data_IF_528364891559
#
_entry.id   IF_528364891559
#
_cell.length_a   1.000
_cell.length_b   1.000
_cell.length_c   1.000
_cell.angle_alpha   90.00
_cell.angle_beta   90.00
_cell.angle_gamma   90.00
#
_symmetry.space_group_name_H-M   'P 1'
#
loop_
_entity.id
_entity.type
_entity.pdbx_description
1 polymer ?
#
# COMPACT_ATOMS: atom_id res chain seq x y z
N UNK A 1 -8.75 -7.11 35.20
CA UNK A 1 -9.49 -5.95 34.05
C UNK A 1 -10.10 -5.18 34.57
N UNK A 2 -10.53 -4.77 35.88
CA UNK A 2 -10.47 -3.38 36.50
C UNK A 2 -9.44 -2.85 36.86
N UNK A 3 -8.24 -2.97 37.23
CA UNK A 3 -7.27 -1.99 37.37
C UNK A 3 -6.77 -1.33 36.19
N UNK A 4 -6.39 -2.10 35.35
CA UNK A 4 -5.81 -1.32 34.55
C UNK A 4 -6.98 -0.35 33.31
N UNK A 5 -8.40 -0.84 33.60
CA UNK A 5 -9.32 0.40 33.37
C UNK A 5 -9.28 1.53 34.26
N UNK A 6 -8.79 1.34 35.35
CA UNK A 6 -8.47 2.74 36.30
C UNK A 6 -7.01 3.15 36.04
N UNK A 7 -6.35 2.76 35.95
CA UNK A 7 -5.15 3.28 35.67
C UNK A 7 -5.11 4.34 34.15
N UNK A 8 -5.26 3.67 33.11
CA UNK A 8 -6.08 4.11 32.05
C UNK A 8 -6.79 5.69 32.41
N UNK A 9 -7.73 5.55 33.17
CA UNK A 9 -8.43 6.53 33.47
C UNK A 9 -8.04 7.76 34.31
N UNK A 10 -7.43 7.33 35.13
CA UNK A 10 -6.45 8.20 36.00
C UNK A 10 -5.27 8.64 35.10
N UNK A 11 -4.48 8.32 34.34
CA UNK A 11 -3.74 8.83 33.43
C UNK A 11 -4.60 9.64 32.41
N UNK A 12 -5.82 9.35 32.16
CA UNK A 12 -6.33 10.37 31.07
C UNK A 12 -6.74 11.57 31.78
N UNK A 13 -7.35 11.30 33.09
CA UNK A 13 -7.85 12.30 33.67
C UNK A 13 -6.13 13.29 34.24
N UNK A 14 -5.44 12.83 34.55
CA UNK A 14 -4.25 13.60 34.50
C UNK A 14 -3.76 14.25 33.47
N UNK A 15 -3.68 14.19 32.26
CA UNK A 15 -3.19 14.76 31.35
C UNK A 15 -4.40 16.09 30.49
N UNK A 16 -5.63 15.44 31.15
CA UNK A 16 -6.94 16.94 31.03
C UNK A 16 -6.53 17.81 31.86
N UNK A 17 -6.05 17.13 33.12
CA UNK A 17 -5.90 18.41 34.13
C UNK A 17 -4.67 19.05 34.04
N UNK A 18 -3.66 18.89 33.13
CA UNK A 18 -2.25 19.47 32.48
C UNK A 18 -2.44 20.17 31.47
N UNK A 19 -3.53 19.99 30.68
CA UNK A 19 -3.86 20.61 29.78
C UNK A 19 -4.47 21.90 29.31
N UNK A 20 -4.01 23.03 29.06
CA UNK A 20 -4.21 24.27 28.76
C UNK A 20 -5.87 24.56 28.23
N UNK A 21 -6.92 25.36 28.69
CA UNK A 21 -8.07 25.13 27.89
C UNK A 21 -7.62 25.54 26.85
N UNK A 22 -8.66 25.66 25.14
CA UNK A 22 -8.29 25.62 24.43
C UNK A 22 -9.18 27.61 24.30
N UNK A 23 -8.46 28.82 24.73
CA UNK A 23 -9.24 30.00 24.72
C UNK A 23 -9.18 30.57 23.25
N UNK A 24 -10.71 31.33 23.14
CA UNK A 24 -10.60 32.47 21.82
C UNK A 24 -9.13 33.22 21.86
N UNK A 25 -8.45 33.55 22.70
CA UNK A 25 -7.81 34.53 22.65
C UNK A 25 -6.30 33.24 22.25
N UNK A 26 -6.27 32.44 22.62
CA UNK A 26 -5.30 31.36 22.49
C UNK A 26 -5.28 30.82 20.70
N UNK A 27 -6.22 30.88 20.18
CA UNK A 27 -7.00 30.29 18.92
C UNK A 27 -7.13 31.48 17.90
N UNK A 28 -6.85 32.83 18.20
CA UNK A 28 -6.60 33.75 17.60
C UNK A 28 -5.45 33.88 16.97
N UNK A 29 -4.10 33.89 18.53
CA UNK A 29 -3.16 34.18 18.45
C UNK A 29 -2.29 33.39 17.42
N UNK A 30 -3.05 32.02 17.50
CA UNK A 30 -2.41 30.84 16.84
C UNK A 30 -2.70 31.10 15.74
N UNK A 31 -4.07 31.53 15.07
CA UNK A 31 -4.02 32.14 13.72
C UNK A 31 -3.39 32.84 12.94
N UNK A 32 -3.03 34.13 13.98
CA UNK A 32 -2.13 35.29 14.04
C UNK A 32 -0.46 34.90 13.24
N UNK A 33 -0.25 33.67 14.28
CA UNK A 33 1.08 32.92 14.10
C UNK A 33 1.44 32.10 12.79
N UNK A 34 0.06 31.16 12.19
CA UNK A 34 -0.19 30.29 11.40
C UNK A 34 0.32 31.27 10.19
N UNK A 35 -0.93 32.16 9.87
CA UNK A 35 -0.94 33.31 9.01
C UNK A 35 0.59 33.96 8.58
N UNK A 36 1.58 34.38 9.88
CA UNK A 36 2.79 35.06 9.70
C UNK A 36 3.95 33.71 9.43
N UNK A 37 3.90 32.92 10.28
CA UNK A 37 4.74 31.85 9.57
C UNK A 37 4.72 30.38 9.11
N UNK A 38 3.37 30.01 8.41
CA UNK A 38 3.13 29.36 7.66
C UNK A 38 3.69 29.52 6.10
N UNK A 39 4.40 28.66 5.51
CA UNK A 39 4.85 28.87 4.02
C UNK A 39 3.37 29.13 2.99
N UNK A 40 2.92 30.09 2.49
CA UNK A 40 1.77 30.26 1.24
C UNK A 40 1.52 28.45 1.03
N UNK A 41 0.55 28.04 1.04
CA UNK A 41 0.05 26.62 0.88
C UNK A 41 0.09 26.59 -0.87
N UNK A 42 -0.29 27.72 -1.60
CA UNK A 42 -0.28 27.73 -3.08
C UNK A 42 1.22 28.12 -3.72
N UNK A 43 2.11 28.36 -2.57
CA UNK A 43 3.61 27.90 -3.51
C UNK A 43 4.71 26.87 -3.41
N UNK A 44 4.14 26.58 -1.77
CA UNK A 44 4.36 24.47 -1.83
C UNK A 44 3.66 23.65 -2.69
N UNK A 45 2.28 23.90 -3.21
CA UNK A 45 1.51 23.08 -4.15
C UNK A 45 2.68 23.35 -5.29
N UNK A 46 2.65 24.81 -5.94
CA UNK A 46 3.25 25.13 -7.31
C UNK A 46 4.53 24.37 -7.55
N UNK A 47 5.57 24.43 -5.98
CA UNK A 47 6.65 24.08 -6.24
C UNK A 47 6.82 22.88 -6.14
N UNK A 48 5.64 22.10 -6.27
CA UNK A 48 5.50 20.56 -6.10
C UNK A 48 4.80 19.88 -7.01
N UNK A 49 4.45 20.66 -7.60
CA UNK A 49 3.45 20.86 -9.13
C UNK A 49 4.77 20.35 -10.31
N UNK A 50 5.02 19.30 -10.96
CA UNK A 50 5.65 19.13 -11.68
C UNK A 50 7.15 18.66 -11.09
N UNK A 51 7.55 18.02 -9.90
CA UNK A 51 8.61 17.57 -9.52
C UNK A 51 8.33 16.16 -9.55
N UNK A 52 9.47 15.17 -10.04
CA UNK A 52 9.19 13.61 -10.52
C UNK A 52 8.96 13.74 -8.92
N UNK A 53 7.76 12.86 -8.42
CA UNK A 53 8.39 11.81 -7.05
C UNK A 53 9.66 11.33 -6.97
N UNK A 54 10.76 10.81 -6.09
CA UNK A 54 11.55 10.25 -5.98
C UNK A 54 11.64 9.57 -4.70
N UNK A 55 12.35 8.37 -4.96
CA UNK A 55 12.77 7.45 -3.83
C UNK A 55 13.55 7.84 -3.16
N UNK A 56 13.02 7.74 -1.26
CA UNK A 56 13.66 8.30 -0.39
C UNK A 56 15.00 7.23 -0.18
N UNK A 57 16.02 7.32 0.59
CA UNK A 57 17.37 6.60 1.04
C UNK A 57 16.47 4.97 0.89
N UNK A 58 15.91 5.15 1.99
CA UNK A 58 15.39 3.59 2.55
C UNK A 58 14.73 2.83 1.28
N UNK A 59 13.95 3.59 0.64
CA UNK A 59 13.27 2.78 -0.99
C UNK A 59 14.20 2.69 -1.62
N UNK A 60 15.24 3.41 -1.87
CA UNK A 60 16.05 3.33 -2.91
C UNK A 60 17.22 1.80 -2.76
N UNK A 61 17.68 1.83 -1.08
CA UNK A 61 17.93 0.50 -1.13
C UNK A 61 17.35 -0.71 -1.24
N UNK A 62 15.81 -0.93 -0.95
CA UNK A 62 15.15 -1.59 -0.85
C UNK A 62 14.81 -2.43 -2.53
N UNK A 63 14.82 -0.97 -3.37
CA UNK A 63 14.62 -1.15 -4.84
C UNK A 63 15.52 -2.20 -5.36
N UNK A 64 17.35 -1.93 -4.75
CA UNK A 64 18.16 -2.19 -5.20
C UNK A 64 18.15 -3.79 -4.65
N UNK A 65 17.75 -3.77 -3.66
CA UNK A 65 18.02 -5.33 -3.25
C UNK A 65 16.43 -6.05 -4.08
N UNK A 66 15.54 -5.69 -4.42
CA UNK A 66 14.38 -6.18 -5.62
C UNK A 66 15.28 -6.54 -6.74
N UNK A 67 15.54 -6.00 -7.43
CA UNK A 67 16.88 -5.60 -8.18
C UNK A 67 17.41 -7.13 -8.75
N UNK A 68 18.24 -7.04 -7.21
CA UNK A 68 19.31 -7.69 -7.13
C UNK A 68 18.89 -9.46 -7.36
N UNK A 69 17.25 -9.71 -6.76
CA UNK A 69 16.62 -10.90 -6.31
C UNK A 69 15.99 -10.83 -7.79
N UNK A 70 15.88 -10.51 -8.60
CA UNK A 70 15.41 -10.45 -9.77
C UNK A 70 16.30 -11.25 -10.39
N UNK A 71 17.21 -10.59 -10.92
CA UNK A 71 18.71 -10.83 -11.07
C UNK A 71 18.97 -11.97 -11.29
N UNK A 72 18.74 -12.68 -9.71
CA UNK A 72 19.42 -13.69 -9.50
C UNK A 72 18.54 -14.97 -10.17
N UNK A 73 17.14 -14.83 -10.43
CA UNK A 73 16.03 -15.22 -11.26
C UNK A 73 15.24 -15.67 -9.93
N UNK A 74 15.08 -14.81 -8.54
CA UNK A 74 13.75 -15.27 -8.10
C UNK A 74 12.56 -14.68 -8.55
N UNK A 75 11.66 -14.90 -8.61
CA UNK A 75 10.44 -14.78 -9.25
C UNK A 75 9.46 -14.05 -8.26
N UNK A 76 9.91 -14.54 -6.45
CA UNK A 76 8.78 -13.75 -5.76
C UNK A 76 9.83 -13.00 -4.31
N UNK A 77 9.07 -12.16 -3.51
CA UNK A 77 9.84 -11.13 -3.10
C UNK A 77 8.46 -10.93 -2.12
N UNK A 78 9.33 -10.67 -0.75
CA UNK A 78 8.21 -9.98 0.18
C UNK A 78 8.94 -8.31 0.87
N UNK A 79 8.13 -7.78 1.01
CA UNK A 79 8.81 -6.31 1.57
C UNK A 79 7.84 -6.41 3.15
N UNK A 80 8.83 -6.49 4.16
CA UNK A 80 8.59 -6.27 5.46
C UNK A 80 8.75 -5.20 5.77
N UNK A 81 7.81 -4.10 6.54
CA UNK A 81 8.20 -2.81 6.36
C UNK A 81 6.79 -2.20 7.57
N UNK A 82 7.49 -1.20 8.22
CA UNK A 82 6.18 -0.81 9.27
C UNK A 82 5.21 -0.02 8.40
N UNK A 83 3.65 0.14 9.29
CA UNK A 83 2.30 0.99 8.76
C UNK A 83 3.11 2.27 8.05
N UNK A 84 3.04 3.37 7.54
CA UNK A 84 2.94 4.40 7.32
C UNK A 84 4.42 4.90 6.89
N UNK A 85 5.40 3.93 6.68
CA UNK A 85 7.14 4.05 5.67
C UNK A 85 6.70 4.00 4.64
N UNK A 86 5.83 4.50 3.99
CA UNK A 86 5.57 4.32 2.38
C UNK A 86 5.81 2.95 1.62
N UNK A 87 5.15 1.83 2.20
CA UNK A 87 5.33 0.91 1.22
C UNK A 87 4.26 1.13 -0.24
N UNK A 88 3.36 1.50 -0.34
CA UNK A 88 2.60 1.90 -2.00
C UNK A 88 3.68 2.63 -2.46
N UNK A 89 4.08 3.46 -2.11
CA UNK A 89 5.24 4.42 -3.02
C UNK A 89 6.60 3.68 -4.12
N UNK A 90 6.85 2.62 -2.32
CA UNK A 90 7.67 1.93 -2.79
C UNK A 90 7.90 0.49 -3.93
N UNK A 91 6.73 0.27 -3.68
CA UNK A 91 6.03 -1.08 -4.71
C UNK A 91 5.80 -0.09 -6.29
N UNK A 92 5.18 1.21 -6.45
CA UNK A 92 5.20 1.53 -7.21
C UNK A 92 6.26 2.34 -7.84
N UNK A 93 7.61 2.63 -7.58
CA UNK A 93 8.51 3.04 -7.52
C UNK A 93 9.29 1.36 -8.00
N UNK A 94 9.10 0.18 -7.60
CA UNK A 94 9.44 -1.09 -8.32
C UNK A 94 8.94 -1.04 -9.36
N UNK A 95 7.31 -0.93 -10.01
CA UNK A 95 6.23 -1.03 -11.00
C UNK A 95 7.14 -0.15 -12.04
N UNK A 96 7.36 1.04 -11.87
CA UNK A 96 8.00 1.78 -12.58
C UNK A 96 9.21 1.56 -13.05
N UNK A 97 10.03 0.54 -12.39
CA UNK A 97 11.30 0.44 -12.46
C UNK A 97 11.29 -1.13 -13.27
N UNK A 98 10.22 -1.63 -13.39
CA UNK A 98 10.03 -3.11 -13.65
C UNK A 98 9.54 -2.85 -14.90
N UNK A 99 8.16 -2.03 -15.47
CA UNK A 99 7.76 -1.68 -16.24
C UNK A 99 6.65 -2.90 -17.13
N UNK A 100 5.90 -3.46 -16.61
CA UNK A 100 5.43 -4.56 -16.64
C UNK A 100 3.98 -4.01 -17.49
N UNK A 101 3.77 -5.18 -18.61
CA UNK A 101 2.81 -4.92 -19.53
C UNK A 101 1.25 -4.82 -19.16
N UNK A 102 1.32 -5.91 -17.95
CA UNK A 102 -0.01 -5.82 -17.00
C UNK A 102 0.52 -6.02 -15.66
N UNK A 103 -0.05 -5.60 -14.57
CA UNK A 103 0.36 -5.81 -13.47
C UNK A 103 -1.31 -5.69 -12.80
N UNK A 104 -1.30 -6.43 -11.52
CA UNK A 104 -2.12 -6.92 -10.34
C UNK A 104 -1.93 -6.42 -9.13
N UNK A 105 -2.97 -5.27 -8.55
CA UNK A 105 -2.14 -5.58 -7.31
C UNK A 105 -3.86 -5.88 -6.31
N UNK A 106 -3.60 -6.53 -5.56
CA UNK A 106 -4.68 -7.10 -4.77
C UNK A 106 -4.31 -6.46 -3.08
N UNK A 107 -5.74 -6.14 -2.66
CA UNK A 107 -5.75 -5.69 -1.00
C UNK A 107 -7.48 -5.93 -1.07
N UNK A 108 -7.02 -6.03 0.81
CA UNK A 108 -8.95 -6.27 1.30
C UNK A 108 -9.98 -5.75 1.17
N UNK A 109 -9.57 -3.94 0.67
CA UNK A 109 -10.38 -3.22 0.85
C UNK A 109 -10.38 -1.75 -0.17
N UNK A 110 -11.33 -1.87 -0.37
CA UNK A 110 -11.48 -0.95 -1.79
C UNK A 110 -11.07 0.35 -1.95
N UNK A 111 -10.94 1.33 -0.35
CA UNK A 111 -10.44 2.38 -0.02
C UNK A 111 -8.88 2.11 -0.03
N UNK A 112 -8.58 1.21 0.20
CA UNK A 112 -6.78 0.75 0.13
C UNK A 112 -6.28 0.79 -1.01
N UNK A 113 -7.27 0.73 -2.26
CA UNK A 113 -6.89 0.32 -3.63
C UNK A 113 -7.21 1.81 -4.25
N UNK A 114 -7.91 2.26 -3.98
CA UNK A 114 -8.34 3.70 -4.43
C UNK A 114 -7.19 4.74 -4.39
N UNK A 115 -6.57 4.67 -2.75
CA UNK A 115 -5.36 5.04 -2.16
C UNK A 115 -4.43 5.04 -2.68
N UNK A 116 -4.23 3.76 -3.15
CA UNK A 116 -3.01 3.15 -4.04
C UNK A 116 -3.19 3.40 -5.32
N UNK A 117 -4.11 3.28 -6.26
CA UNK A 117 -4.32 3.65 -7.51
C UNK A 117 -3.47 5.22 -7.44
N UNK A 118 -3.93 6.06 -6.43
CA UNK A 118 -3.33 7.88 -6.60
C UNK A 118 -1.98 7.98 -6.47
N UNK A 119 -1.66 6.88 -5.64
CA UNK A 119 -0.01 6.88 -5.35
C UNK A 119 0.73 6.22 -6.54
N UNK A 120 0.07 5.32 -7.27
CA UNK A 120 0.71 5.01 -8.33
C UNK A 120 0.58 5.43 -9.90
N UNK A 121 -0.67 6.36 -9.91
CA UNK A 121 -0.82 7.52 -10.76
C UNK A 121 -0.17 8.42 -10.58
N UNK A 122 0.56 8.67 -9.66
CA UNK A 122 1.58 10.20 -9.62
C UNK A 122 3.14 9.48 -9.38
N UNK A 123 3.71 7.95 -9.34
CA UNK A 123 4.34 7.31 -9.74
C UNK A 123 5.10 7.28 -10.82
N UNK A 124 3.93 6.68 -11.70
CA UNK A 124 4.17 6.12 -12.69
C UNK A 124 4.22 7.42 -14.24
N UNK A 125 3.21 8.51 -13.24
CA UNK A 125 2.54 9.61 -14.77
C UNK A 125 2.22 9.39 -15.54
N UNK A 126 1.09 7.96 -15.43
CA UNK A 126 0.06 7.38 -16.58
C UNK A 126 -0.82 7.52 -16.27
N UNK A 127 -1.63 8.08 -17.54
CA UNK A 127 -2.95 8.42 -17.61
C UNK A 127 -3.83 7.53 -16.67
N UNK A 128 -5.06 8.58 -16.05
CA UNK A 128 -5.84 7.50 -15.41
C UNK A 128 -6.46 6.14 -16.27
N UNK A 129 -6.92 6.28 -17.46
CA UNK A 129 -6.99 5.23 -18.45
C UNK A 129 -6.54 3.75 -18.53
N UNK A 130 -5.66 3.98 -17.79
CA UNK A 130 -4.18 2.81 -17.87
C UNK A 130 -4.54 2.00 -16.37
N UNK A 131 -5.27 2.61 -15.30
CA UNK A 131 -5.42 2.40 -13.86
C UNK A 131 -7.17 1.65 -13.87
N UNK A 132 -7.51 0.46 -13.64
CA UNK A 132 -8.53 -0.17 -13.48
C UNK A 132 -9.08 -0.75 -12.09
N UNK A 133 -10.29 0.25 -11.76
CA UNK A 133 -10.58 -1.15 -10.34
C UNK A 133 -11.60 -2.05 -10.49
N UNK A 134 -11.30 -3.30 -9.86
CA UNK A 134 -11.59 -4.39 -10.07
C UNK A 134 -12.29 -4.68 -8.86
N UNK A 135 -13.68 -4.68 -8.48
CA UNK A 135 -14.54 -4.73 -7.18
C UNK A 135 -15.96 -5.82 -7.58
N UNK A 136 -16.57 -5.60 -6.22
CA UNK A 136 -17.26 -5.99 -6.45
C UNK A 136 -18.47 -4.89 -7.40
N UNK A 137 -18.32 -3.31 -7.59
CA UNK A 137 -19.44 -2.55 -7.86
C UNK A 137 -18.30 -1.59 -9.21
N UNK A 138 -17.22 -2.35 -9.21
CA UNK A 138 -16.59 -1.78 -10.20
C UNK A 138 -15.66 -2.97 -11.21
N UNK A 139 -15.98 -3.18 -12.70
CA UNK A 139 -15.08 -4.08 -13.58
C UNK A 139 -14.42 -3.41 -14.46
N UNK A 140 -13.55 -3.26 -14.12
CA UNK A 140 -12.34 -2.38 -14.85
C UNK A 140 -10.52 -3.25 -15.19
N UNK A 141 -11.07 -4.87 -15.73
CA UNK A 141 -9.97 -5.61 -15.56
C UNK A 141 -9.38 -5.42 -16.70
N UNK A 142 -9.80 -4.77 -17.79
CA UNK A 142 -9.21 -4.73 -18.81
C UNK A 142 -7.62 -3.81 -19.08
N UNK A 143 -7.65 -3.14 -18.23
CA UNK A 143 -6.66 -2.07 -18.02
C UNK A 143 -5.06 -2.46 -17.54
N UNK A 144 -4.45 -1.83 -17.74
CA UNK A 144 -2.96 -2.11 -17.59
C UNK A 144 -2.73 -2.47 -16.26
N UNK A 145 -2.91 -1.59 -15.66
CA UNK A 145 -2.74 -1.58 -13.79
C UNK A 145 -3.55 -1.60 -12.85
N UNK A 146 -4.46 -3.14 -12.69
CA UNK A 146 -5.78 -3.66 -12.10
C UNK A 146 -5.39 -3.74 -10.35
N UNK A 147 -6.46 -2.84 -10.20
CA UNK A 147 -6.54 -3.11 -8.72
C UNK A 147 -7.63 -3.50 -8.13
N UNK A 148 -7.14 -4.67 -6.99
CA UNK A 148 -8.71 -5.84 -7.00
C UNK A 148 -8.63 -6.08 -5.91
N UNK A 149 -9.66 -6.41 -5.12
CA UNK A 149 -10.36 -6.71 -3.86
C UNK A 149 -9.73 -8.09 -3.77
N UNK A 150 -9.67 -8.66 -3.25
CA UNK A 150 -9.62 -10.40 -2.81
C UNK A 150 -10.64 -10.62 -2.78
N UNK A 151 -11.75 -10.61 -1.76
CA UNK A 151 -13.12 -10.66 -2.20
C UNK A 151 -13.50 -10.77 -3.69
N UNK A 152 -13.35 -9.81 -4.59
CA UNK A 152 -13.98 -10.28 -5.96
C UNK A 152 -12.91 -11.47 -6.61
N UNK A 153 -11.59 -11.12 -6.72
CA UNK A 153 -10.25 -11.73 -6.94
C UNK A 153 -10.78 -12.93 -6.66
N UNK A 154 -10.90 -14.03 -5.61
CA UNK A 154 -11.03 -15.09 -5.53
C UNK A 154 -12.71 -16.16 -5.74
N UNK A 155 -13.39 -15.11 -6.39
CA UNK A 155 -14.44 -16.03 -7.03
C UNK A 155 -13.73 -16.37 -8.12
N UNK A 156 -14.70 -17.70 -8.40
CA UNK A 156 -14.28 -18.77 -9.73
C UNK A 156 -14.27 -18.20 -10.85
N UNK A 157 -15.23 -17.50 -10.85
CA UNK A 157 -16.15 -16.55 -12.29
C UNK A 157 -14.69 -15.54 -12.67
N UNK A 158 -14.44 -14.93 -11.36
CA UNK A 158 -13.68 -13.85 -11.69
C UNK A 158 -12.20 -14.11 -12.24
N UNK A 159 -11.67 -15.01 -11.38
CA UNK A 159 -10.38 -16.08 -11.81
C UNK A 159 -10.71 -16.48 -13.36
N UNK A 160 -11.81 -17.36 -13.54
CA UNK A 160 -11.39 -17.77 -15.06
C UNK A 160 -11.59 -16.82 -16.08
N UNK A 161 -11.69 -15.32 -15.67
CA UNK A 161 -11.55 -14.18 -16.70
C UNK A 161 -9.79 -14.14 -17.12
N UNK A 162 -8.96 -14.48 -16.36
CA UNK A 162 -7.69 -14.37 -16.55
C UNK A 162 -6.78 -15.51 -16.70
N UNK A 163 -5.59 -15.32 -17.67
CA UNK A 163 -4.98 -16.67 -17.78
C UNK A 163 -3.75 -16.68 -16.34
N UNK A 164 -3.28 -17.67 -16.34
CA UNK A 164 -2.55 -17.57 -14.83
C UNK A 164 -1.57 -16.68 -14.98
N UNK A 165 -0.86 -16.30 -16.32
CA UNK A 165 0.35 -15.62 -16.59
C UNK A 165 -0.09 -14.57 -17.45
N UNK A 166 -1.64 -13.94 -16.94
CA UNK A 166 -1.81 -12.46 -17.28
C UNK A 166 -1.19 -11.70 -16.72
N UNK A 167 -0.51 -11.50 -16.03
CA UNK A 167 -0.04 -10.26 -15.51
C UNK A 167 1.47 -10.90 -15.38
N UNK A 168 2.28 -10.07 -15.54
CA UNK A 168 3.30 -10.32 -15.42
C UNK A 168 4.26 -9.89 -14.56
N UNK A 169 3.12 -8.79 -13.64
CA UNK A 169 3.61 -8.58 -11.81
C UNK A 169 2.33 -8.50 -11.32
N UNK A 170 2.45 -9.19 -9.92
CA UNK A 170 1.23 -9.59 -9.06
C UNK A 170 1.88 -9.04 -7.40
N UNK A 171 0.73 -7.57 -7.01
CA UNK A 171 1.27 -7.58 -6.34
C UNK A 171 0.23 -8.10 -4.61
N UNK A 172 0.58 -8.40 -3.90
CA UNK A 172 -0.30 -8.64 -2.43
C UNK A 172 -0.29 -7.75 -1.32
N UNK A 173 -0.79 -7.07 -0.98
CA UNK A 173 -0.75 -6.20 -0.12
C UNK A 173 -1.29 -6.87 1.12
N UNK A 174 -0.52 -6.82 2.25
CA UNK A 174 -1.00 -7.47 3.78
C UNK A 174 -1.03 -8.75 3.13
N UNK A 175 0.28 -9.73 2.83
CA UNK A 175 0.46 -10.89 2.74
C UNK A 175 0.19 -11.86 3.81
N UNK A 176 0.69 -11.11 4.84
CA UNK A 176 0.49 -12.06 5.85
C UNK A 176 -0.65 -12.91 6.19
N UNK A 177 -1.87 -12.26 5.63
CA UNK A 177 -3.28 -12.87 5.37
C UNK A 177 -3.09 -14.10 4.47
N UNK A 178 -2.29 -14.08 3.42
CA UNK A 178 -2.00 -14.87 2.43
C UNK A 178 -2.51 -16.90 2.71
N UNK A 179 -2.07 -16.83 3.88
CA UNK A 179 -2.94 -18.18 4.55
C UNK A 179 -4.35 -18.27 4.39
N UNK A 180 -4.88 -16.94 4.37
CA UNK A 180 -6.64 -16.93 4.35
C UNK A 180 -7.26 -17.99 3.08
N UNK A 181 -7.56 -18.50 2.85
CA UNK A 181 -7.94 -19.61 1.50
C UNK A 181 -8.49 -18.93 0.69
N UNK A 182 -9.04 -17.89 0.86
CA UNK A 182 -9.57 -16.35 -0.52
C UNK A 182 -7.69 -15.54 -1.14
N UNK A 183 -6.40 -15.44 -0.44
CA UNK A 183 -5.83 -15.05 -1.30
C UNK A 183 -5.01 -16.53 -1.33
N UNK A 184 -4.93 -17.63 -0.90
CA UNK A 184 -4.43 -18.58 -1.73
C UNK A 184 -4.56 -18.49 -2.68
N UNK A 185 -6.18 -18.85 -3.19
CA UNK A 185 -6.71 -19.22 -4.18
C UNK A 185 -6.37 -18.30 -5.63
N UNK A 186 -5.71 -17.00 -4.89
CA UNK A 186 -5.65 -15.54 -5.94
C UNK A 186 -4.15 -15.76 -6.12
N UNK A 187 -3.29 -16.35 -5.10
CA UNK A 187 -1.53 -16.56 -5.37
C UNK A 187 -1.77 -17.43 -5.93
N UNK A 188 -2.34 -18.92 -6.04
CA UNK A 188 -2.16 -19.90 -6.83
C UNK A 188 -2.61 -20.10 -8.37
N UNK A 189 -3.53 -19.19 -8.41
CA UNK A 189 -3.79 -18.79 -10.24
C UNK A 189 -3.28 -18.03 -10.52
N UNK A 190 -2.49 -17.10 -10.11
CA UNK A 190 -1.31 -15.99 -10.64
C UNK A 190 -0.16 -16.86 -10.50
N UNK A 191 0.17 -17.73 -9.97
CA UNK A 191 1.51 -18.71 -10.07
C UNK A 191 2.70 -18.28 -11.34
N UNK A 192 2.35 -18.50 -12.35
CA UNK A 192 3.14 -18.03 -13.49
C UNK A 192 3.21 -16.82 -13.96
N UNK A 193 2.97 -16.06 -13.34
CA UNK A 193 3.56 -14.75 -13.02
C UNK A 193 4.69 -14.33 -13.10
N UNK A 194 5.32 -13.38 -14.01
CA UNK A 194 7.25 -13.15 -14.05
C UNK A 194 7.49 -12.53 -12.38
N UNK A 195 6.68 -12.01 -12.06
CA UNK A 195 7.32 -11.39 -10.36
C UNK A 195 6.13 -11.57 -9.60
N UNK A 196 5.96 -11.71 -8.14
CA UNK A 196 5.22 -11.71 -7.60
C UNK A 196 6.01 -10.91 -6.09
N UNK A 197 5.00 -9.98 -5.61
CA UNK A 197 5.73 -9.20 -4.59
C UNK A 197 4.78 -9.27 -3.58
N UNK A 198 4.97 -9.30 -1.98
CA UNK A 198 4.07 -9.37 -1.15
C UNK A 198 4.30 -8.19 -0.50
N UNK A 199 3.66 -7.50 0.44
CA UNK A 199 4.22 -6.41 0.99
C UNK A 199 3.42 -6.83 2.70
N UNK A 200 3.83 -6.61 4.18
CA UNK A 200 3.43 -7.11 4.59
C UNK A 200 3.73 -5.58 6.35
N UNK A 201 3.36 -5.72 7.54
CA UNK A 201 3.68 -4.43 8.25
C UNK A 201 4.59 -5.54 9.07
N UNK A 202 4.00 -7.04 9.19
CA UNK A 202 4.49 -8.39 10.28
C UNK A 202 5.08 -9.33 9.25
N UNK A 203 6.83 -9.83 9.41
CA UNK A 203 7.33 -10.70 9.30
C UNK A 203 6.45 -12.32 9.47
N UNK A 204 6.18 -12.38 10.26
CA UNK A 204 5.46 -13.36 10.98
C UNK A 204 4.19 -13.41 11.16
N UNK A 205 3.55 -14.74 10.20
CA UNK A 205 1.89 -14.94 11.39
C UNK A 205 1.91 -15.53 12.05
N UNK A 206 0.94 -14.78 13.02
CA UNK A 206 0.36 -15.75 14.41
C UNK A 206 0.11 -17.24 14.43
N UNK A 207 0.02 -17.70 13.37
CA UNK A 207 -0.45 -19.23 13.08
C UNK A 207 1.27 -20.01 13.16
N UNK A 208 2.10 -19.65 12.96
CA UNK A 208 3.63 -20.34 12.63
C UNK A 208 3.77 -20.91 11.14
N UNK A 209 2.94 -20.38 9.86
CA UNK A 209 3.23 -20.60 9.37
C UNK A 209 4.24 -19.63 8.78
N UNK A 210 5.36 -19.90 7.83
CA UNK A 210 5.93 -19.14 6.94
C UNK A 210 5.51 -18.31 5.69
N UNK A 211 5.06 -17.13 5.68
CA UNK A 211 4.84 -16.83 4.72
C UNK A 211 5.53 -16.88 3.45
N UNK A 212 7.09 -16.95 3.38
CA UNK A 212 8.06 -17.65 2.85
C UNK A 212 7.76 -18.77 2.07
N UNK A 213 7.00 -19.90 2.57
CA UNK A 213 6.80 -21.63 2.10
C UNK A 213 5.36 -21.46 1.68
N UNK A 214 4.58 -20.54 1.22
CA UNK A 214 3.05 -20.61 0.26
C UNK A 214 3.51 -20.50 -1.24
N UNK A 215 3.79 -21.61 -1.06
CA UNK A 215 3.47 -21.75 -2.79
C UNK A 215 4.90 -22.30 -3.65
N UNK A 216 5.31 -23.21 -2.45
CA UNK A 216 6.45 -24.49 -3.38
C UNK A 216 5.84 -25.50 -3.70
#
# INVERSE_FOLDING_TARGET
NGELVAQVRDEIDSQIADSKPLTEEWIKQYEEDFKKYAPPRRDILKSLEGREIQPNAMQKEALASLKKLREKGEHRAIIVSATGTGKTYLSAFDVREYRPRRMLYIAQQQMILKAAMKSYQKVLGCPQSELGLYTGTSKQQDRRYVFATVQTMRQPEALAQFASDEFDYVLVDEVHHAGAEGYQRVIDHFRDADFMLGMTATPERTDGINIFEIGR
#
